data_IF_571415765143
#
_entry.id   IF_571415765143
#
_cell.length_a   1.000
_cell.length_b   1.000
_cell.length_c   1.000
_cell.angle_alpha   90.00
_cell.angle_beta   90.00
_cell.angle_gamma   90.00
#
_symmetry.space_group_name_H-M   'P 1'
#
loop_
_entity.id
_entity.type
_entity.pdbx_description
1 polymer ?
#
# COMPACT_ATOMS: atom_id res chain seq x y z
N UNK A 1 7.90 -7.97 -4.03
CA UNK A 1 8.29 -8.95 -3.02
C UNK A 1 6.73 -8.66 -2.30
N UNK A 2 7.00 -9.27 -0.81
CA UNK A 2 6.01 -9.99 -0.15
C UNK A 2 4.56 -8.77 -0.11
N UNK A 3 5.08 -7.50 0.22
CA UNK A 3 4.13 -5.90 0.25
C UNK A 3 3.59 -5.74 -1.07
N UNK A 4 4.22 -5.43 -2.38
CA UNK A 4 3.88 -5.54 -3.18
C UNK A 4 2.88 -6.43 -3.99
N UNK A 5 3.02 -7.83 -3.45
CA UNK A 5 1.48 -8.96 -3.71
C UNK A 5 0.58 -8.94 -3.02
N UNK A 6 0.98 -8.35 -1.70
CA UNK A 6 -0.28 -7.94 -0.74
C UNK A 6 -1.05 -7.21 -1.64
N UNK A 7 -0.26 -6.33 -1.68
CA UNK A 7 -1.07 -4.74 -2.31
C UNK A 7 -1.70 -4.97 -3.97
N UNK A 8 -1.21 -5.74 -4.08
CA UNK A 8 -1.40 -6.19 -5.53
C UNK A 8 -3.31 -7.33 -5.42
N UNK A 9 -2.94 -8.33 -4.36
CA UNK A 9 -4.43 -8.91 -4.36
C UNK A 9 -5.53 -7.78 -4.06
N UNK A 10 -5.27 -7.16 -3.21
CA UNK A 10 -6.25 -6.21 -2.15
C UNK A 10 -6.73 -5.27 -3.90
N UNK A 11 -5.71 -4.43 -4.51
CA UNK A 11 -6.14 -3.49 -5.59
C UNK A 11 -6.77 -4.65 -6.84
N UNK A 12 -6.10 -5.97 -7.32
CA UNK A 12 -7.16 -6.81 -7.84
C UNK A 12 -8.52 -7.18 -7.37
N UNK A 13 -8.76 -7.30 -6.06
CA UNK A 13 -10.05 -7.76 -5.29
C UNK A 13 -10.75 -6.39 -5.85
N UNK A 14 -10.29 -4.75 -5.48
CA UNK A 14 -11.03 -3.80 -6.14
C UNK A 14 -11.03 -3.17 -7.13
N UNK A 15 -11.01 -4.48 -8.13
CA UNK A 15 -11.58 -4.27 -9.57
C UNK A 15 -10.27 -3.68 -10.41
N UNK A 16 -9.36 -3.02 -9.74
CA UNK A 16 -7.99 -2.18 -10.56
C UNK A 16 -7.54 -3.92 -11.78
N UNK A 17 -6.99 -3.25 -12.98
CA UNK A 17 -6.09 -3.78 -13.47
C UNK A 17 -4.28 -4.19 -12.93
N UNK A 18 -4.10 -5.49 -12.90
CA UNK A 18 -3.07 -5.35 -11.43
C UNK A 18 -1.98 -6.45 -12.20
N UNK A 19 -0.56 -5.49 -12.42
CA UNK A 19 0.45 -6.16 -13.39
C UNK A 19 1.34 -6.26 -12.04
N UNK A 20 2.02 -7.35 -11.38
CA UNK A 20 2.94 -7.44 -10.64
C UNK A 20 4.48 -8.22 -11.04
N UNK A 21 5.23 -7.39 -11.87
CA UNK A 21 6.13 -7.47 -12.16
C UNK A 21 7.64 -7.68 -11.02
N UNK A 22 8.21 -8.84 -11.45
CA UNK A 22 9.14 -9.59 -10.83
C UNK A 22 10.15 -9.87 -11.68
N UNK A 23 12.15 -8.97 -11.02
CA UNK A 23 12.72 -9.83 -11.86
C UNK A 23 13.31 -10.41 -11.74
N UNK A 24 12.70 -11.80 -10.91
CA UNK A 24 13.83 -13.02 -11.22
C UNK A 24 12.56 -13.91 -11.36
N UNK A 25 13.10 -15.10 -11.39
CA UNK A 25 12.44 -16.29 -12.61
C UNK A 25 11.02 -16.63 -11.18
N UNK A 26 11.35 -16.32 -10.10
CA UNK A 26 10.21 -16.84 -9.08
C UNK A 26 9.60 -15.28 -8.06
N UNK A 27 8.41 -15.68 -7.67
CA UNK A 27 8.19 -14.74 -6.34
C UNK A 27 8.72 -14.96 -5.16
N UNK A 28 9.05 -14.02 -4.69
CA UNK A 28 8.93 -14.12 -2.97
C UNK A 28 10.64 -14.64 -2.90
N UNK A 29 11.35 -14.37 -3.27
CA UNK A 29 13.00 -14.94 -3.06
C UNK A 29 13.35 -14.10 -2.26
N UNK A 30 12.85 -13.38 -1.62
CA UNK A 30 13.65 -12.78 -0.24
C UNK A 30 12.44 -13.50 0.86
N UNK A 31 11.25 -13.37 1.04
CA UNK A 31 10.51 -13.76 1.13
C UNK A 31 10.86 -15.39 2.09
N UNK A 32 11.32 -16.06 1.06
CA UNK A 32 11.66 -17.42 1.50
C UNK A 32 12.87 -17.89 2.03
N UNK A 33 14.09 -16.84 2.09
CA UNK A 33 14.89 -16.81 3.30
C UNK A 33 14.89 -16.63 4.88
N UNK A 34 13.78 -15.61 4.83
CA UNK A 34 13.59 -14.72 5.97
C UNK A 34 12.99 -15.79 7.23
N UNK A 35 13.18 -15.34 8.44
CA UNK A 35 13.30 -16.26 9.66
C UNK A 35 13.63 -17.46 9.54
N UNK A 36 15.37 -17.45 8.83
CA UNK A 36 15.58 -19.23 8.49
C UNK A 36 14.54 -19.81 7.34
N UNK A 37 13.92 -19.44 6.76
CA UNK A 37 13.38 -20.43 5.81
C UNK A 37 12.01 -20.72 6.23
N UNK A 38 11.62 -20.30 7.49
CA UNK A 38 10.19 -20.37 8.16
C UNK A 38 9.26 -19.13 7.74
N UNK A 39 9.78 -17.97 7.78
CA UNK A 39 8.78 -16.66 7.52
C UNK A 39 8.23 -16.17 8.29
N UNK A 40 8.95 -15.21 9.36
CA UNK A 40 8.35 -14.41 10.12
C UNK A 40 7.07 -13.79 9.77
N UNK A 41 6.07 -13.83 9.68
CA UNK A 41 4.50 -13.33 9.11
C UNK A 41 4.24 -11.81 9.50
N UNK A 42 3.95 -12.04 10.71
CA UNK A 42 3.32 -10.78 11.45
C UNK A 42 3.59 -10.80 12.86
N UNK A 43 3.80 -9.71 13.79
CA UNK A 43 3.78 -10.36 15.57
C UNK A 43 2.26 -10.29 16.00
N UNK A 44 1.86 -11.08 16.37
CA UNK A 44 0.37 -10.93 17.36
C UNK A 44 0.50 -10.06 18.29
N UNK A 45 0.45 -9.04 17.95
CA UNK A 45 0.35 -7.55 19.61
C UNK A 45 -0.68 -7.34 18.75
N UNK A 46 -1.30 -6.06 19.46
CA UNK A 46 -2.23 -5.11 18.81
C UNK A 46 -1.40 -4.15 18.42
N UNK A 47 -2.18 -2.92 17.75
CA UNK A 47 -1.50 -1.83 16.53
C UNK A 47 -0.41 -1.17 17.89
N UNK A 48 -1.03 -0.73 19.03
CA UNK A 48 -0.52 0.43 20.27
C UNK A 48 1.17 -0.34 20.56
N UNK A 49 0.80 -1.65 20.16
CA UNK A 49 2.58 -2.04 20.65
C UNK A 49 3.45 -2.29 19.78
N UNK A 50 3.10 -1.99 18.49
CA UNK A 50 4.11 -1.69 17.89
C UNK A 50 4.66 -0.68 17.21
N UNK A 51 3.86 0.76 17.74
CA UNK A 51 4.70 1.89 17.75
C UNK A 51 6.03 1.91 18.29
N UNK A 52 5.92 1.52 19.75
CA UNK A 52 7.02 1.48 20.68
C UNK A 52 8.12 1.00 19.78
N UNK A 53 7.99 0.12 19.25
CA UNK A 53 9.75 -0.83 18.15
C UNK A 53 9.90 -0.45 17.13
N UNK A 54 9.22 0.42 16.39
CA UNK A 54 9.59 1.49 15.22
C UNK A 54 10.94 2.70 15.58
N UNK A 55 12.05 2.07 14.86
CA UNK A 55 13.06 3.23 15.51
C UNK A 55 12.79 4.99 14.78
N UNK A 56 12.10 5.24 13.97
CA UNK A 56 11.69 6.32 13.48
C UNK A 56 10.37 6.71 12.63
N UNK A 57 9.82 8.08 13.28
CA UNK A 57 8.82 8.36 12.76
C UNK A 57 7.43 7.22 12.27
N UNK A 58 7.07 6.98 14.22
CA UNK A 58 5.79 6.40 13.98
C UNK A 58 4.49 6.49 13.25
N UNK A 59 4.53 7.90 13.99
CA UNK A 59 2.86 8.47 13.39
C UNK A 59 2.61 8.43 12.32
N UNK A 60 3.76 8.45 10.68
CA UNK A 60 3.78 8.06 9.60
C UNK A 60 3.02 7.04 8.96
N UNK A 61 3.44 5.91 9.92
CA UNK A 61 2.44 4.40 9.69
C UNK A 61 0.88 4.16 10.82
N UNK A 62 1.08 5.29 11.20
CA UNK A 62 -0.38 4.91 11.75
C UNK A 62 -1.82 4.64 11.52
N UNK A 63 -2.14 5.42 10.15
CA UNK A 63 -3.28 4.85 9.40
C UNK A 63 -2.78 3.52 8.43
N UNK A 64 -1.94 3.26 8.28
CA UNK A 64 -1.50 1.87 7.74
C UNK A 64 -1.77 0.23 8.72
N UNK A 65 -1.56 0.79 9.53
CA UNK A 65 -1.66 -0.44 11.25
C UNK A 65 -2.54 0.09 11.45
N UNK A 66 -3.96 0.97 11.61
CA UNK A 66 -5.03 0.75 11.95
C UNK A 66 -5.92 0.14 10.79
N UNK A 67 -5.32 0.52 9.36
CA UNK A 67 -6.74 0.30 8.31
C UNK A 67 -6.21 -1.26 7.69
N UNK A 68 -5.14 -1.83 8.34
CA UNK A 68 -4.38 -3.11 8.26
C UNK A 68 -3.95 -3.61 9.39
N UNK A 69 -4.55 -4.41 10.30
CA UNK A 69 -3.21 -4.90 11.39
C UNK A 69 -2.95 -6.15 11.56
N UNK A 70 -2.08 -6.31 12.53
CA UNK A 70 -1.39 -7.78 12.69
C UNK A 70 -2.50 -9.13 12.31
N UNK A 71 -3.49 -8.79 13.09
CA UNK A 71 -4.89 -9.63 12.91
C UNK A 71 -5.19 -9.82 11.73
N UNK A 72 -5.50 -8.94 11.17
CA UNK A 72 -6.10 -8.84 9.63
C UNK A 72 -5.23 -10.09 8.45
N UNK A 73 -3.53 -9.55 9.03
CA UNK A 73 -2.61 -10.06 8.22
C UNK A 73 -2.54 -11.75 8.80
N UNK A 74 -3.12 -11.70 10.23
CA UNK A 74 -3.25 -13.09 10.34
C UNK A 74 -4.26 -14.12 10.00
N UNK A 75 -5.52 -13.30 9.68
CA UNK A 75 -6.89 -13.79 8.88
C UNK A 75 -6.99 -14.06 7.85
N UNK A 76 -6.33 -13.02 7.05
CA UNK A 76 -5.39 -13.35 5.38
C UNK A 76 -4.83 -14.32 5.05
N UNK A 77 -4.20 -15.26 5.87
CA UNK A 77 -3.21 -16.01 5.66
C UNK A 77 -4.22 -17.71 5.85
N UNK A 78 -4.77 -17.49 7.04
CA UNK A 78 -5.75 -18.37 7.34
C UNK A 78 -7.04 -18.53 6.56
N UNK A 79 -7.61 -17.78 6.01
CA UNK A 79 -8.21 -17.98 4.74
C UNK A 79 -8.20 -18.13 3.56
N UNK A 80 -6.97 -17.96 3.70
CA UNK A 80 -6.08 -18.34 1.79
C UNK A 80 -5.54 -20.01 2.72
N UNK A 81 -5.55 -20.63 3.39
CA UNK A 81 -5.30 -21.80 3.81
C UNK A 81 -3.84 -22.24 4.42
N UNK A 82 -3.52 -21.14 4.94
CA UNK A 82 -1.87 -21.12 5.17
C UNK A 82 -2.49 -20.80 7.07
N UNK A 83 -2.63 -22.34 7.76
CA UNK A 83 -2.53 -22.08 9.56
C UNK A 83 -1.25 -21.57 9.57
N UNK A 84 -1.18 -21.05 10.79
CA UNK A 84 -0.25 -20.03 11.22
C UNK A 84 -0.36 -20.70 13.03
N UNK A 85 0.75 -20.43 13.43
CA UNK A 85 1.13 -20.45 14.98
C UNK A 85 1.86 -19.47 15.34
N UNK A 86 1.75 -18.70 16.53
CA UNK A 86 2.11 -18.14 17.42
C UNK A 86 3.15 -18.74 18.75
N UNK A 87 4.25 -17.94 18.29
CA UNK A 87 5.49 -18.32 19.18
C UNK A 87 5.91 -17.66 20.09
N UNK A 88 7.09 -18.12 20.89
CA UNK A 88 7.54 -16.95 21.98
C UNK A 88 7.94 -15.13 21.57
N UNK A 89 7.44 -14.61 22.10
CA UNK A 89 7.39 -13.08 21.12
C UNK A 89 6.52 -12.48 20.97
N UNK A 90 5.26 -13.05 20.84
CA UNK A 90 4.43 -12.82 19.65
C UNK A 90 4.77 -13.29 17.77
N UNK A 91 5.41 -13.78 18.10
CA UNK A 91 6.11 -14.33 16.56
C UNK A 91 5.42 -14.87 15.80
N UNK A 92 4.24 -14.77 14.77
CA UNK A 92 3.50 -15.35 13.79
C UNK A 92 4.67 -16.08 12.68
N UNK A 93 4.41 -17.43 12.51
CA UNK A 93 4.79 -18.22 11.48
C UNK A 93 3.75 -19.33 11.00
N UNK A 94 4.01 -19.94 9.81
CA UNK A 94 3.05 -20.87 9.19
C UNK A 94 3.33 -21.99 9.91
N UNK A 95 2.04 -23.35 10.51
CA UNK A 95 2.11 -24.51 11.28
C UNK A 95 3.39 -25.09 10.44
N UNK A 96 3.35 -25.23 9.26
CA UNK A 96 4.49 -26.15 8.59
C UNK A 96 5.93 -26.06 8.84
N UNK A 97 6.21 -24.68 9.10
CA UNK A 97 7.87 -24.42 9.47
C UNK A 97 7.99 -23.70 7.30
N UNK A 98 7.27 -23.62 6.95
CA UNK A 98 7.87 -23.52 5.39
C UNK A 98 7.35 -22.19 4.99
N UNK A 99 8.59 -20.80 4.46
CA UNK A 99 7.81 -19.82 3.89
C UNK A 99 7.77 -19.85 2.40
N UNK A 100 7.19 -21.04 2.04
CA UNK A 100 6.70 -21.64 0.57
C UNK A 100 5.49 -21.61 0.57
N UNK A 101 4.83 -21.74 1.50
CA UNK A 101 3.37 -21.74 1.88
C UNK A 101 2.75 -20.77 1.76
N UNK A 102 3.62 -19.51 2.73
CA UNK A 102 3.37 -17.92 2.57
C UNK A 102 3.41 -17.54 0.82
N UNK A 103 4.32 -17.46 0.43
CA UNK A 103 4.37 -17.23 -1.23
C UNK A 103 3.17 -18.12 -2.22
N UNK A 104 3.41 -19.22 -1.53
CA UNK A 104 1.85 -19.98 -2.74
C UNK A 104 0.63 -19.26 -2.16
N UNK A 105 0.63 -18.93 -0.99
CA UNK A 105 -0.49 -18.45 -0.92
C UNK A 105 -1.07 -17.36 -1.83
N UNK A 106 -0.48 -16.12 -1.39
CA UNK A 106 -0.17 -14.75 -2.10
C UNK A 106 -0.05 -14.63 -3.25
N UNK A 107 0.73 -16.05 -4.06
CA UNK A 107 0.45 -16.18 -5.43
C UNK A 107 -0.63 -16.77 -6.15
N UNK A 108 -1.33 -17.58 -5.26
CA UNK A 108 -2.74 -17.91 -5.66
C UNK A 108 -3.69 -17.10 -5.42
N UNK A 109 -3.65 -16.35 -4.29
CA UNK A 109 -4.71 -15.06 -4.48
C UNK A 109 -4.62 -14.05 -5.07
N UNK A 110 -3.23 -13.95 -5.99
CA UNK A 110 -3.07 -13.23 -6.63
C UNK A 110 -3.68 -13.59 -8.04
N UNK A 111 -3.62 -14.58 -8.45
CA UNK A 111 -4.40 -15.30 -9.44
C UNK A 111 -6.09 -15.25 -9.45
N UNK A 112 -6.58 -15.93 -8.48
CA UNK A 112 -7.89 -15.86 -8.01
C UNK A 112 -8.49 -14.25 -8.07
N UNK A 113 -7.96 -13.02 -7.74
CA UNK A 113 -8.36 -12.26 -8.12
C UNK A 113 -7.84 -11.36 -9.55
N UNK A 114 -7.23 -12.11 -10.37
CA UNK A 114 -7.26 -12.20 -11.28
C UNK A 114 -5.89 -10.97 -11.98
N UNK A 115 -5.13 -11.04 -11.22
CA UNK A 115 -3.64 -10.19 -11.45
C UNK A 115 -3.04 -10.68 -12.18
N UNK A 116 -1.82 -10.14 -13.38
CA UNK A 116 -1.05 -10.69 -13.95
C UNK A 116 0.47 -10.61 -13.51
N UNK A 117 1.48 -11.73 -13.95
CA UNK A 117 2.28 -11.77 -13.01
C UNK A 117 3.37 -12.11 -14.09
N UNK A 118 4.02 -10.81 -14.21
CA UNK A 118 5.31 -11.14 -15.50
C UNK A 118 6.88 -11.44 -14.14
N UNK A 119 6.94 -12.46 -14.72
CA UNK A 119 8.86 -12.77 -14.59
C UNK A 119 9.26 -12.58 -14.94
N UNK A 120 10.84 -12.65 -14.87
CA UNK A 120 11.89 -12.21 -15.55
C UNK A 120 11.92 -10.90 -15.84
N UNK A 121 11.27 -10.09 -15.31
CA UNK A 121 10.59 -8.20 -15.64
C UNK A 121 11.16 -7.32 -14.92
N UNK A 122 12.19 -6.35 -14.98
CA UNK A 122 13.48 -5.77 -13.75
C UNK A 122 12.13 -4.14 -14.55
N UNK A 123 12.05 -3.24 -13.44
CA UNK A 123 11.39 -2.40 -13.48
C UNK A 123 12.85 -1.47 -13.69
N UNK A 124 13.25 -0.38 -14.00
CA UNK A 124 14.45 0.60 -14.37
C UNK A 124 14.00 1.91 -13.89
N UNK A 125 12.59 1.95 -14.10
CA UNK A 125 12.15 3.31 -13.52
C UNK A 125 11.18 3.77 -13.80
N UNK A 126 10.53 4.38 -12.41
CA UNK A 126 8.87 5.07 -12.73
C UNK A 126 8.87 6.41 -13.34
N UNK A 127 8.17 6.30 -14.45
CA UNK A 127 7.66 7.37 -15.19
C UNK A 127 6.69 8.06 -14.28
N UNK A 128 7.13 9.58 -14.29
CA UNK A 128 5.88 10.56 -14.00
C UNK A 128 5.83 11.65 -14.83
N UNK A 129 4.58 12.67 -14.60
CA UNK A 129 4.34 13.69 -15.68
C UNK A 129 3.52 14.86 -14.54
N UNK A 130 4.10 16.07 -14.76
CA UNK A 130 3.45 17.05 -13.70
C UNK A 130 2.31 16.59 -14.03
N UNK A 131 0.91 17.22 -12.82
CA UNK A 131 -0.48 17.91 -13.44
C UNK A 131 -0.21 18.60 -13.83
N UNK A 132 -0.63 18.74 -14.99
CA UNK A 132 -1.34 19.93 -15.56
C UNK A 132 -2.97 19.86 -15.66
N UNK A 133 -3.41 21.08 -13.93
CA UNK A 133 -4.59 21.27 -14.07
C UNK A 133 -5.40 21.80 -15.67
N UNK A 134 -6.25 21.31 -16.04
CA UNK A 134 -6.96 21.70 -17.54
C UNK A 134 -8.13 22.54 -16.61
N UNK A 135 -7.72 23.89 -16.79
CA UNK A 135 -8.49 24.99 -17.02
C UNK A 135 -9.72 24.48 -17.74
N UNK A 136 -10.79 24.04 -17.24
CA UNK A 136 -12.14 23.63 -18.53
C UNK A 136 -12.85 24.87 -16.76
N UNK A 137 -12.88 25.96 -17.81
CA UNK A 137 -14.00 27.17 -17.48
C UNK A 137 -15.40 26.15 -17.66
N UNK A 138 -16.12 26.18 -16.76
CA UNK A 138 -17.42 26.16 -15.93
C UNK A 138 -17.85 27.30 -15.60
N UNK A 139 -17.79 28.67 -15.90
CA UNK A 139 -18.47 29.67 -15.29
C UNK A 139 -20.12 29.26 -14.69
N UNK A 140 -20.72 29.03 -13.51
CA UNK A 140 -21.98 28.90 -13.30
C UNK A 140 -22.33 29.91 -12.46
N UNK A 141 -22.27 30.79 -12.83
CA UNK A 141 -23.16 31.91 -11.72
C UNK A 141 -24.55 31.55 -11.69
N UNK A 142 -24.65 31.26 -10.00
CA UNK A 142 -26.12 30.99 -9.42
C UNK A 142 -26.08 32.22 -8.21
N UNK A 143 -26.25 33.49 -8.54
CA UNK A 143 -26.50 34.49 -7.38
C UNK A 143 -28.04 33.57 -6.97
N UNK A 144 -28.00 34.08 -5.50
CA UNK A 144 -28.98 33.89 -4.49
C UNK A 144 -29.21 34.19 -3.27
N UNK A 145 -29.52 35.66 -3.03
CA UNK A 145 -29.36 35.77 -1.81
C UNK A 145 -30.55 35.27 -1.08
N UNK A 146 -29.76 35.30 0.47
CA UNK A 146 -31.09 35.88 1.97
C UNK A 146 -30.06 36.20 2.57
N UNK A 147 -30.68 37.10 3.35
CA UNK A 147 -29.86 38.27 4.58
C UNK A 147 -30.18 37.60 5.92
N UNK A 148 -29.29 38.30 6.98
CA UNK A 148 -29.16 38.39 8.05
C UNK A 148 -29.39 37.41 9.14
N UNK A 149 -28.66 37.02 10.55
CA UNK A 149 -28.55 37.95 11.52
C UNK A 149 -27.24 37.78 12.17
N UNK A 150 -26.52 39.23 13.03
CA UNK A 150 -25.76 39.17 14.02
C UNK A 150 -25.78 38.28 14.96
N UNK A 151 -25.08 37.70 15.67
CA UNK A 151 -24.22 37.96 17.18
C UNK A 151 -23.03 37.46 16.97
N UNK A 152 -21.93 38.49 17.70
CA UNK A 152 -20.85 38.27 17.91
C UNK A 152 -20.27 37.48 19.07
N UNK A 153 -19.19 36.95 18.53
CA UNK A 153 -17.76 36.36 19.36
C UNK A 153 -16.62 36.65 18.53
N UNK A 154 -15.81 37.44 20.15
CA UNK A 154 -14.57 37.81 19.38
C UNK A 154 -13.44 36.64 19.54
N UNK A 155 -12.87 36.65 18.59
CA UNK A 155 -12.20 35.60 17.19
C UNK A 155 -10.44 36.43 18.11
N UNK A 156 -10.08 35.17 18.95
CA UNK A 156 -8.22 35.54 18.98
C UNK A 156 -7.91 35.09 17.68
N UNK A 157 -6.73 36.04 18.00
CA UNK A 157 -5.48 35.97 16.65
C UNK A 157 -4.81 34.87 16.09
N UNK A 158 -5.74 34.76 14.80
CA UNK A 158 -5.25 33.76 13.90
C UNK A 158 -3.65 33.89 13.56
N UNK A 159 -3.10 32.71 13.86
CA UNK A 159 -1.44 32.79 13.32
C UNK A 159 -1.76 32.48 12.10
N UNK A 160 -1.13 33.27 11.20
CA UNK A 160 -0.67 32.67 9.71
C UNK A 160 -0.27 31.66 9.66
N UNK A 161 -0.42 30.11 8.90
CA UNK A 161 0.27 29.39 8.53
C UNK A 161 1.12 29.51 7.36
N UNK A 162 2.31 29.59 7.88
CA UNK A 162 3.57 29.41 6.10
C UNK A 162 2.66 28.34 5.33
N UNK A 163 2.80 28.78 4.59
CA UNK A 163 2.13 28.08 3.21
C UNK A 163 3.17 27.14 2.83
N UNK A 164 3.33 25.99 2.73
CA UNK A 164 4.19 24.65 2.41
C UNK A 164 4.50 25.15 0.79
N UNK A 165 5.76 25.00 0.27
CA UNK A 165 5.77 25.57 -1.26
C UNK A 165 4.94 24.39 -1.76
N UNK A 166 4.62 25.02 -2.89
CA UNK A 166 3.38 24.31 -3.88
C UNK A 166 4.78 23.75 -4.40
N UNK A 167 4.43 22.01 -3.74
CA UNK A 167 5.32 21.08 -4.64
C UNK A 167 4.35 20.47 -5.95
N UNK A 168 4.67 20.50 -6.98
CA UNK A 168 3.83 20.30 -8.24
C UNK A 168 4.03 19.07 -7.84
N UNK A 169 2.02 18.78 -8.44
CA UNK A 169 1.56 17.29 -8.27
C UNK A 169 2.58 16.63 -9.13
N UNK A 170 2.96 15.48 -9.41
CA UNK A 170 3.17 14.95 -9.98
C UNK A 170 2.39 13.46 -9.87
N UNK A 171 1.77 12.64 -11.17
CA UNK A 171 1.11 11.79 -11.57
C UNK A 171 2.13 10.92 -11.94
N UNK A 172 2.24 9.62 -11.79
CA UNK A 172 2.55 8.15 -12.18
C UNK A 172 1.71 8.20 -13.22
N UNK A 173 2.36 7.76 -14.54
CA UNK A 173 1.75 6.94 -15.87
C UNK A 173 2.64 6.00 -16.61
N UNK A 174 3.28 5.67 -15.83
CA UNK A 174 4.20 4.25 -16.02
C UNK A 174 5.34 3.84 -15.39
N UNK A 175 5.74 2.50 -15.63
CA UNK A 175 7.27 2.07 -15.56
C UNK A 175 7.90 2.08 -16.87
N UNK A 176 9.27 2.20 -17.19
CA UNK A 176 9.96 1.84 -17.72
C UNK A 176 11.04 0.38 -17.30
N UNK A 177 10.79 -1.07 -18.39
CA UNK A 177 11.64 -1.36 -18.36
C UNK A 177 13.21 -2.06 -18.63
N UNK A 178 13.96 -2.70 -17.97
CA UNK A 178 15.54 -2.64 -18.14
C UNK A 178 15.71 -2.80 -20.03
N UNK A 179 14.59 -3.43 -20.35
CA UNK A 179 14.74 -3.55 -22.28
C UNK A 179 14.14 -2.37 -22.91
N UNK A 180 13.96 -1.70 -21.83
CA UNK A 180 13.74 -0.32 -23.00
C UNK A 180 11.81 -0.23 -22.66
N UNK A 181 11.13 -1.09 -22.55
CA UNK A 181 9.43 -1.40 -22.88
C UNK A 181 9.18 -0.57 -21.76
N UNK A 182 7.91 0.49 -22.51
CA UNK A 182 7.20 1.23 -21.56
C UNK A 182 5.90 0.28 -21.26
N UNK A 183 5.44 0.45 -20.20
CA UNK A 183 4.14 -0.11 -19.34
C UNK A 183 3.95 0.68 -19.11
N UNK A 184 2.28 1.29 -19.49
CA UNK A 184 1.23 2.34 -18.24
C UNK A 184 0.42 1.85 -17.77
N UNK A 185 0.45 2.73 -16.30
CA UNK A 185 -0.18 2.50 -15.40
C UNK A 185 -0.40 4.10 -14.49
N UNK A 186 -1.15 3.79 -13.49
CA UNK A 186 -1.46 5.27 -13.04
C UNK A 186 -0.95 5.07 -11.39
N UNK A 187 -0.82 3.77 -10.77
CA UNK A 187 0.18 3.67 -9.43
C UNK A 187 0.87 2.25 -9.34
N UNK A 188 1.67 2.84 -8.78
CA UNK A 188 3.43 1.76 -8.76
C UNK A 188 3.14 1.84 -7.28
#
# INVERSE_FOLDING_TARGET
GAAGMMAGVFAARNHHEVHILEKNEKLGKKVFITGKGRCNVTNACDAEELFPAMMSNPKFLYSSFYSFTPQDVMEFFEKAGVPLKVERGNRVFPQSDHSSDIIRALERELKKAGAKIHLHTAVQEIVKKPVTESVTDSVNTLESEAALTESGFDAGKSRKGKKSPDIPQEKITGVILTDGTFMEGDAV
#
